data_IF_897670124850
#
_entry.id   IF_897670124850
#
_cell.length_a   1.000
_cell.length_b   1.000
_cell.length_c   1.000
_cell.angle_alpha   90.00
_cell.angle_beta   90.00
_cell.angle_gamma   90.00
#
_symmetry.space_group_name_H-M   'P 1'
#
loop_
_entity.id
_entity.type
_entity.pdbx_description
1 polymer ?
#
# COMPACT_ATOMS: atom_id res chain seq x y z
N UNK A 1 18.58 -14.29 46.77
CA UNK A 1 18.63 -14.88 45.31
C UNK A 1 17.99 -14.43 44.44
N UNK A 2 18.74 -13.33 43.70
CA UNK A 2 19.60 -13.35 42.68
C UNK A 2 18.83 -13.25 41.36
N UNK A 3 18.39 -12.34 41.04
CA UNK A 3 19.39 -11.61 39.41
C UNK A 3 17.98 -10.91 38.72
N UNK A 4 18.26 -9.76 37.99
CA UNK A 4 19.95 -9.06 37.59
C UNK A 4 19.23 -7.80 36.68
N UNK A 5 19.82 -6.50 37.40
CA UNK A 5 19.46 -5.65 36.44
C UNK A 5 20.57 -5.62 35.17
N UNK A 6 19.91 -5.36 34.41
CA UNK A 6 20.69 -4.79 32.96
C UNK A 6 20.49 -3.53 32.94
N UNK A 7 21.47 -3.10 32.77
CA UNK A 7 21.89 -1.51 32.30
C UNK A 7 22.50 -1.87 31.00
N UNK A 8 21.75 -1.08 29.98
CA UNK A 8 21.77 -0.75 28.71
C UNK A 8 22.18 0.72 27.97
N UNK A 9 23.56 1.02 28.42
CA UNK A 9 24.05 2.75 27.75
C UNK A 9 24.19 2.03 26.52
N UNK A 10 23.14 2.75 25.56
CA UNK A 10 23.33 3.33 24.20
C UNK A 10 24.06 4.48 24.21
N UNK A 11 24.77 5.03 23.62
CA UNK A 11 25.64 6.06 23.47
C UNK A 11 25.42 6.56 21.64
N UNK A 12 25.00 6.99 21.58
CA UNK A 12 24.23 7.32 20.19
C UNK A 12 25.25 8.72 19.20
N UNK A 13 26.09 8.43 18.87
CA UNK A 13 26.67 9.48 18.21
C UNK A 13 26.10 10.51 16.69
N UNK A 14 26.31 11.60 17.17
CA UNK A 14 25.89 12.68 16.55
C UNK A 14 26.69 12.52 15.42
N UNK A 15 26.20 12.17 14.19
CA UNK A 15 27.10 12.66 12.61
C UNK A 15 26.30 13.81 11.76
N UNK A 16 26.46 15.07 12.33
CA UNK A 16 25.82 16.28 11.33
C UNK A 16 27.07 16.70 10.30
N UNK A 17 26.99 16.80 9.39
CA UNK A 17 27.70 17.37 7.88
C UNK A 17 27.82 16.83 6.86
N UNK A 18 27.32 17.45 6.00
CA UNK A 18 27.08 18.55 4.78
C UNK A 18 27.51 18.56 4.01
N UNK A 19 27.11 18.72 2.57
CA UNK A 19 27.63 18.84 1.03
C UNK A 19 26.88 18.32 -0.17
N UNK A 20 27.06 18.73 -1.08
CA UNK A 20 27.27 20.14 -1.87
C UNK A 20 26.26 20.41 -2.79
N UNK A 21 25.47 20.72 -3.27
CA UNK A 21 24.84 21.00 -4.69
C UNK A 21 25.71 21.07 -6.10
N UNK A 22 24.79 20.54 -7.30
CA UNK A 22 24.86 21.17 -8.56
C UNK A 22 25.86 21.40 -9.46
N UNK A 23 25.99 20.17 -10.40
CA UNK A 23 25.18 21.33 -11.58
C UNK A 23 25.39 20.46 -13.73
N UNK A 24 24.65 20.60 -14.15
CA UNK A 24 25.24 19.73 -15.25
C UNK A 24 24.43 20.63 -16.50
N UNK A 25 24.85 21.52 -17.04
CA UNK A 25 24.38 21.92 -17.90
C UNK A 25 24.67 21.18 -19.56
N UNK A 26 23.68 20.36 -20.01
CA UNK A 26 22.94 21.24 -21.59
C UNK A 26 23.61 20.69 -22.95
N UNK A 27 22.95 19.95 -23.87
CA UNK A 27 23.27 20.19 -25.29
C UNK A 27 22.20 20.03 -25.47
N UNK A 28 21.39 20.97 -26.36
CA UNK A 28 20.44 20.89 -27.47
C UNK A 28 20.77 19.93 -28.83
N UNK A 29 19.87 19.99 -29.66
CA UNK A 29 18.50 20.62 -30.01
C UNK A 29 17.99 19.53 -31.38
N UNK A 30 16.63 19.64 -31.64
CA UNK A 30 15.77 19.25 -32.61
C UNK A 30 15.84 17.92 -33.70
N UNK A 31 14.79 17.16 -33.95
CA UNK A 31 13.99 17.28 -35.18
C UNK A 31 12.52 17.12 -35.02
N UNK A 32 11.56 17.94 -34.32
CA UNK A 32 9.97 17.71 -35.03
C UNK A 32 9.91 17.98 -36.01
N UNK A 33 10.01 16.30 -36.73
CA UNK A 33 9.11 15.95 -38.37
C UNK A 33 8.27 14.52 -38.34
N UNK A 34 8.48 13.80 -37.18
CA UNK A 34 7.91 12.48 -36.94
C UNK A 34 6.13 12.39 -36.34
N UNK A 35 6.14 13.38 -35.62
CA UNK A 35 4.92 13.95 -35.08
C UNK A 35 3.27 14.23 -35.84
N UNK A 36 3.75 14.38 -36.96
CA UNK A 36 2.22 15.01 -37.81
C UNK A 36 2.16 13.95 -38.68
N UNK A 37 2.69 12.81 -38.64
CA UNK A 37 1.75 11.86 -39.16
C UNK A 37 1.59 10.16 -38.70
N UNK A 38 1.47 10.09 -37.37
CA UNK A 38 1.23 9.29 -36.56
C UNK A 38 -0.32 9.39 -35.45
N UNK A 39 -0.26 10.76 -35.40
CA UNK A 39 -1.58 10.80 -34.36
C UNK A 39 -3.09 11.12 -35.34
N UNK A 40 -2.80 11.00 -36.34
CA UNK A 40 -4.44 11.05 -37.20
C UNK A 40 -4.86 9.72 -37.94
N UNK A 41 -4.04 8.30 -37.04
CA UNK A 41 -4.34 7.03 -37.42
C UNK A 41 -4.67 6.52 -36.35
N UNK A 42 -5.77 6.54 -35.23
CA UNK A 42 -6.33 5.62 -34.74
C UNK A 42 -5.92 5.00 -33.37
N UNK A 43 -6.52 5.11 -32.18
CA UNK A 43 -5.92 4.66 -31.31
C UNK A 43 -4.92 4.02 -30.61
N UNK A 44 -3.97 5.18 -30.11
CA UNK A 44 -2.51 4.70 -28.83
C UNK A 44 -2.12 5.88 -28.61
N UNK A 45 -2.67 6.48 -28.41
CA UNK A 45 -2.56 8.11 -27.63
C UNK A 45 -3.07 8.48 -26.14
N UNK A 46 -3.02 7.25 -25.51
CA UNK A 46 -3.39 7.67 -24.36
C UNK A 46 -2.28 7.40 -22.85
N UNK A 47 -1.27 8.19 -23.88
CA UNK A 47 0.00 8.17 -23.06
C UNK A 47 0.26 10.06 -22.35
N UNK A 48 0.83 10.10 -21.13
CA UNK A 48 1.19 11.06 -20.33
C UNK A 48 -0.02 12.15 -20.02
N UNK A 49 -1.24 12.02 -20.16
CA UNK A 49 -2.04 12.57 -19.58
C UNK A 49 -2.69 11.99 -18.32
N UNK A 50 -2.71 10.70 -18.07
CA UNK A 50 -3.42 9.90 -17.07
C UNK A 50 -2.25 9.70 -15.92
N UNK A 51 -0.98 10.24 -15.60
CA UNK A 51 -0.44 9.91 -14.65
C UNK A 51 -0.74 10.67 -13.86
N UNK A 52 -0.95 12.18 -13.86
CA UNK A 52 -1.20 12.77 -12.81
C UNK A 52 -2.00 12.76 -11.92
N UNK A 53 -3.90 12.53 -12.77
CA UNK A 53 -4.57 12.18 -11.86
C UNK A 53 -5.06 10.77 -11.19
N UNK A 54 -4.08 10.26 -11.36
CA UNK A 54 -4.47 8.59 -10.64
C UNK A 54 -3.43 8.62 -9.60
N UNK A 55 -2.49 9.77 -9.48
CA UNK A 55 -1.84 9.84 -8.11
C UNK A 55 -2.22 10.75 -6.94
N UNK A 56 -3.33 12.07 -7.49
CA UNK A 56 -4.26 12.33 -6.36
C UNK A 56 -5.13 12.03 -5.80
N UNK A 57 -5.67 10.91 -6.75
CA UNK A 57 -6.99 9.63 -5.52
C UNK A 57 -6.39 8.94 -4.66
N UNK A 58 -5.18 8.79 -4.99
CA UNK A 58 -4.84 7.42 -3.87
C UNK A 58 -4.50 7.42 -2.92
N UNK A 59 -4.16 8.77 -2.54
CA UNK A 59 -3.58 9.22 -1.27
C UNK A 59 -4.16 9.39 -0.32
N UNK A 60 -6.11 9.57 -0.68
CA UNK A 60 -6.36 9.59 0.83
C UNK A 60 -7.34 8.08 1.08
N UNK A 61 -7.24 7.21 0.17
CA UNK A 61 -7.65 6.03 0.64
C UNK A 61 -6.65 5.22 0.99
N UNK A 62 -5.24 5.71 1.06
CA UNK A 62 -3.95 4.71 1.94
C UNK A 62 -4.01 5.15 3.12
N UNK A 63 -4.67 6.40 3.82
CA UNK A 63 -4.18 6.70 4.74
C UNK A 63 -5.18 5.92 5.76
N UNK A 64 -6.54 5.61 5.08
CA UNK A 64 -7.13 5.04 5.91
C UNK A 64 -7.03 3.34 6.12
N UNK A 65 -6.64 2.58 4.69
CA UNK A 65 -5.87 1.52 5.22
C UNK A 65 -4.46 1.29 6.25
N UNK A 66 -3.94 2.09 6.08
CA UNK A 66 -2.86 2.63 7.13
C UNK A 66 -2.94 2.45 8.35
N UNK A 67 -4.28 3.24 8.81
CA UNK A 67 -4.57 3.68 10.23
C UNK A 67 -6.32 2.77 10.47
N UNK A 68 -5.94 1.37 10.14
CA UNK A 68 -7.25 0.43 10.76
C UNK A 68 -7.06 0.20 12.35
N UNK A 69 -8.34 0.82 13.12
CA UNK A 69 -8.35 0.24 14.43
C UNK A 69 -8.64 -1.22 14.58
N UNK A 70 -8.15 -1.59 15.92
CA UNK A 70 -8.04 -2.86 16.12
C UNK A 70 -9.98 -3.42 16.00
N UNK A 71 -10.89 -3.06 16.47
CA UNK A 71 -12.21 -3.21 16.24
C UNK A 71 -12.30 -4.03 14.49
N UNK A 72 -11.53 -3.00 13.68
CA UNK A 72 -12.14 -2.71 12.03
C UNK A 72 -11.13 -3.87 11.61
N UNK A 73 -10.13 -4.23 11.89
CA UNK A 73 -9.19 -5.30 12.16
C UNK A 73 -9.86 -7.13 12.32
N UNK A 74 -10.62 -6.75 13.41
CA UNK A 74 -11.26 -7.93 14.02
C UNK A 74 -12.54 -8.15 12.95
N UNK A 75 -13.53 -6.61 12.40
CA UNK A 75 -14.15 -7.29 11.51
C UNK A 75 -13.77 -7.69 10.24
N UNK A 76 -12.63 -7.10 9.07
CA UNK A 76 -12.03 -7.61 8.61
C UNK A 76 -11.38 -9.59 8.78
N UNK A 77 -11.02 -9.40 10.02
CA UNK A 77 -10.83 -11.18 10.39
C UNK A 77 -12.12 -11.89 10.06
N UNK A 78 -12.67 -11.48 10.89
CA UNK A 78 -14.37 -12.18 10.79
C UNK A 78 -15.03 -12.47 9.79
N UNK A 79 -14.59 -11.60 8.34
CA UNK A 79 -15.42 -11.45 7.18
C UNK A 79 -14.44 -12.51 6.76
N UNK A 80 -13.58 -12.35 6.54
CA UNK A 80 -12.40 -13.78 6.15
C UNK A 80 -12.88 -14.84 6.77
N UNK A 81 -13.03 -15.46 7.68
CA UNK A 81 -13.48 -16.56 8.08
C UNK A 81 -14.69 -17.04 7.69
N UNK A 82 -16.44 -16.07 8.21
CA UNK A 82 -17.16 -16.30 7.26
C UNK A 82 -17.10 -16.81 5.56
N UNK A 83 -16.01 -16.52 5.03
CA UNK A 83 -16.30 -16.89 3.39
C UNK A 83 -14.71 -17.91 3.03
N UNK A 84 -14.84 -18.53 4.61
CA UNK A 84 -13.47 -19.62 4.24
C UNK A 84 -12.61 -19.33 3.51
N UNK A 85 -11.88 -18.19 4.11
CA UNK A 85 -10.29 -17.65 3.53
C UNK A 85 -9.39 -17.46 4.96
N UNK A 86 -7.99 -17.39 4.59
CA UNK A 86 -7.31 -17.38 5.19
C UNK A 86 -6.90 -16.00 5.23
N UNK A 87 -6.11 -15.82 6.46
CA UNK A 87 -5.46 -14.29 7.03
C UNK A 87 -5.14 -13.29 5.20
N UNK A 88 -4.91 -13.67 4.25
CA UNK A 88 -4.23 -13.22 3.03
C UNK A 88 -5.67 -13.85 1.79
N UNK A 89 -6.84 -13.77 2.31
CA UNK A 89 -7.84 -13.77 1.56
C UNK A 89 -7.96 -15.07 0.60
N UNK A 90 -7.10 -16.02 0.65
CA UNK A 90 -7.05 -17.21 0.02
C UNK A 90 -7.70 -18.16 0.41
N UNK A 91 -8.27 -19.70 -0.13
CA UNK A 91 -8.69 -20.76 0.38
C UNK A 91 -8.14 -21.01 1.66
N UNK A 92 -8.62 -21.85 3.15
CA UNK A 92 -8.20 -22.19 3.96
C UNK A 92 -7.66 -23.66 3.54
N UNK A 93 -5.90 -23.49 4.00
CA UNK A 93 -5.03 -24.72 3.60
C UNK A 93 -3.96 -24.75 2.38
N UNK A 94 -4.81 -23.40 1.57
CA UNK A 94 -3.74 -22.77 0.43
C UNK A 94 -1.87 -22.63 1.20
N UNK A 95 -1.22 -23.34 0.19
CA UNK A 95 0.25 -22.96 0.70
C UNK A 95 0.67 -22.17 -0.77
N UNK A 96 1.67 -21.53 0.28
CA UNK A 96 2.25 -21.10 -0.56
C UNK A 96 3.79 -21.52 -0.55
N UNK A 97 4.74 -21.50 -2.02
CA UNK A 97 5.79 -22.33 -2.01
C UNK A 97 6.68 -20.54 -2.22
N UNK A 98 7.60 -20.18 -1.21
CA UNK A 98 8.18 -19.38 -1.34
C UNK A 98 8.44 -18.23 -0.22
N UNK A 99 7.34 -18.40 0.51
CA UNK A 99 7.14 -17.23 1.48
C UNK A 99 5.73 -16.95 1.84
N UNK A 100 5.26 -15.81 1.84
CA UNK A 100 4.23 -15.22 1.67
C UNK A 100 3.23 -14.57 0.22
N UNK A 101 2.25 -14.23 0.33
CA UNK A 101 1.69 -14.00 -1.18
C UNK A 101 2.27 -11.96 -0.71
N UNK A 102 2.65 -11.83 -0.10
CA UNK A 102 3.19 -10.30 0.25
C UNK A 102 4.49 -9.79 -0.30
N UNK A 103 5.33 -10.67 -0.55
CA UNK A 103 6.29 -10.60 -1.23
C UNK A 103 6.53 -10.83 -2.46
N UNK A 104 7.01 -9.70 -3.07
CA UNK A 104 7.49 -9.75 -4.52
C UNK A 104 8.68 -10.20 -4.93
N UNK A 105 9.10 -11.56 -5.40
CA UNK A 105 10.48 -12.20 -5.15
C UNK A 105 11.39 -11.41 -6.50
N UNK A 106 10.69 -11.31 -7.40
CA UNK A 106 11.29 -10.68 -8.38
C UNK A 106 11.66 -8.99 -8.14
N UNK A 107 10.83 -7.99 -7.75
CA UNK A 107 11.32 -6.84 -7.29
C UNK A 107 11.68 -6.70 -5.81
N UNK A 108 11.82 -7.33 -5.14
CA UNK A 108 12.35 -7.65 -3.77
C UNK A 108 11.43 -6.38 -2.78
N UNK A 109 9.88 -6.46 -3.20
CA UNK A 109 9.32 -5.23 -2.32
C UNK A 109 8.42 -6.33 -1.47
N UNK A 110 7.88 -5.55 -0.43
CA UNK A 110 7.03 -5.92 0.56
C UNK A 110 5.65 -5.38 0.34
N UNK A 111 4.16 -5.88 0.47
CA UNK A 111 2.66 -5.27 0.43
C UNK A 111 2.18 -5.60 2.29
N UNK A 112 1.70 -4.64 2.60
CA UNK A 112 1.22 -4.40 3.81
C UNK A 112 0.13 -5.53 3.65
N UNK A 113 -0.31 -6.33 4.53
CA UNK A 113 -1.53 -7.13 4.26
C UNK A 113 -2.65 -6.52 4.26
N UNK A 114 -3.34 -5.66 4.88
CA UNK A 114 -4.49 -5.16 4.63
C UNK A 114 -4.30 -4.34 3.39
N UNK A 115 -3.49 -3.84 2.81
CA UNK A 115 -3.23 -2.79 1.58
C UNK A 115 -3.78 -4.32 0.53
N UNK A 116 -2.86 -5.25 0.91
CA UNK A 116 -2.93 -6.46 0.05
C UNK A 116 -4.74 -6.82 0.08
N UNK A 117 -5.16 -6.98 1.16
CA UNK A 117 -6.56 -7.22 1.45
C UNK A 117 -7.65 -6.27 0.69
N UNK A 118 -7.18 -4.82 0.42
CA UNK A 118 -8.57 -3.78 -0.02
C UNK A 118 -8.11 -4.12 -1.45
N UNK A 119 -6.86 -4.29 -2.00
CA UNK A 119 -6.60 -4.39 -3.58
C UNK A 119 -7.68 -5.43 -3.89
N UNK A 120 -7.50 -6.87 -2.91
CA UNK A 120 -8.04 -7.86 -3.99
C UNK A 120 -10.05 -7.85 -3.62
N UNK A 121 -10.39 -7.12 -2.29
CA UNK A 121 -11.44 -7.51 -1.78
C UNK A 121 -11.90 -5.40 -1.71
N UNK A 122 -12.26 -5.06 -2.38
CA UNK A 122 -12.46 -3.71 -2.27
C UNK A 122 -13.40 -3.36 -1.17
N UNK A 123 -14.58 -4.62 -1.43
CA UNK A 123 -16.09 -4.07 -0.83
C UNK A 123 -16.16 -4.53 0.93
N UNK A 124 -14.17 -4.73 1.15
CA UNK A 124 -14.22 -4.75 2.80
C UNK A 124 -14.88 -3.35 3.45
N UNK A 125 -14.50 -2.30 2.54
CA UNK A 125 -14.59 -0.96 2.98
C UNK A 125 -16.13 -0.83 3.27
N UNK A 126 -17.17 -1.06 2.77
CA UNK A 126 -18.43 -1.27 3.23
C UNK A 126 -18.71 -2.10 4.11
N UNK A 127 -18.27 -3.10 3.91
CA UNK A 127 -18.16 -4.24 5.17
C UNK A 127 -17.89 -3.90 6.79
N UNK A 128 -16.90 -3.31 6.70
CA UNK A 128 -16.28 -2.42 7.94
C UNK A 128 -17.31 -0.89 8.50
N UNK A 129 -17.75 -0.35 7.11
CA UNK A 129 -18.45 0.18 7.71
C UNK A 129 -20.15 0.28 8.45
N UNK A 130 -20.55 -0.93 7.68
CA UNK A 130 -21.64 -1.53 8.27
C UNK A 130 -21.54 -2.00 9.47
N UNK A 131 -20.86 -2.84 9.62
CA UNK A 131 -20.81 -3.97 11.17
C UNK A 131 -20.38 -2.66 12.12
N UNK A 132 -19.78 -1.64 11.71
CA UNK A 132 -19.37 -0.27 13.12
C UNK A 132 -20.38 0.07 13.20
N UNK A 133 -21.43 0.50 11.88
CA UNK A 133 -22.88 1.09 12.30
C UNK A 133 -23.81 0.13 12.86
N UNK A 134 -23.61 -1.00 12.81
CA UNK A 134 -24.44 -2.20 13.78
C UNK A 134 -24.40 -1.85 15.16
N UNK A 135 -22.78 -2.06 15.53
CA UNK A 135 -22.46 -1.94 16.66
C UNK A 135 -23.24 -1.00 17.77
N UNK A 136 -22.89 0.35 16.87
CA UNK A 136 -23.45 1.66 17.39
C UNK A 136 -24.51 1.75 17.94
N UNK A 137 -25.54 0.81 17.14
CA UNK A 137 -27.06 0.64 17.28
C UNK A 137 -27.16 -0.32 18.58
N UNK A 138 -26.11 -1.04 19.06
CA UNK A 138 -26.28 -2.18 20.19
C UNK A 138 -26.00 -1.86 21.64
N UNK A 139 -25.64 -0.27 21.90
CA UNK A 139 -25.07 0.42 23.01
C UNK A 139 -26.16 1.29 23.28
N UNK A 140 -27.49 1.89 22.75
CA UNK A 140 -28.42 2.14 23.19
C UNK A 140 -29.91 1.52 23.90
N UNK A 141 -29.65 0.44 23.90
CA UNK A 141 -30.80 -0.77 24.81
C UNK A 141 -30.37 -0.98 25.70
#
# INVERSE_FOLDING_TARGET
MHSKKILIAVLAVAILGAGCSQTSQDEDQDDASFVGKVFNGAKQTIGSGAQKGSRFIKESGEGYIRNLTDEQKLIVAQWLAKNKLNEFGDAIGTLYTGGTPLFDELTGESTDRFTYLFEKFPELKDVIKGEMELQAVEIEE
#
